data_IF_930702420702
#
_entry.id   IF_930702420702
#
_cell.length_a   1.000
_cell.length_b   1.000
_cell.length_c   1.000
_cell.angle_alpha   90.00
_cell.angle_beta   90.00
_cell.angle_gamma   90.00
#
_symmetry.space_group_name_H-M   'P 1'
#
loop_
_entity.id
_entity.type
_entity.pdbx_description
1 polymer ?
#
# COMPACT_ATOMS: atom_id res chain seq x y z
N UNK A 1 -9.47 11.13 23.33
CA UNK A 1 -9.78 9.79 23.32
C UNK A 1 -8.74 8.70 24.21
N UNK A 2 -9.71 8.52 25.37
CA UNK A 2 -8.72 8.03 26.49
C UNK A 2 -8.35 6.15 26.13
N UNK A 3 -7.53 5.54 25.84
CA UNK A 3 -8.47 4.39 25.18
C UNK A 3 -6.94 3.60 26.05
N UNK A 4 -6.84 2.16 26.13
CA UNK A 4 -5.69 1.85 26.38
C UNK A 4 -4.98 1.09 24.89
N UNK A 5 -5.99 0.36 24.22
CA UNK A 5 -5.38 0.14 22.46
C UNK A 5 -6.41 1.57 21.60
N UNK A 6 -5.77 1.60 20.70
CA UNK A 6 -6.65 2.17 19.69
C UNK A 6 -5.80 2.21 17.88
N UNK A 7 -6.65 2.29 17.14
CA UNK A 7 -6.46 1.87 15.43
C UNK A 7 -6.69 3.04 15.03
N UNK A 8 -6.35 3.56 14.63
CA UNK A 8 -6.78 5.02 13.12
C UNK A 8 -6.70 4.39 11.54
N UNK A 9 -7.40 4.92 10.86
CA UNK A 9 -7.38 4.76 9.43
C UNK A 9 -8.19 5.74 8.68
N UNK A 10 -8.00 6.41 7.88
CA UNK A 10 -8.96 7.01 6.19
C UNK A 10 -9.91 6.48 6.30
N UNK A 11 -10.33 4.95 6.11
CA UNK A 11 -11.74 4.32 6.02
C UNK A 11 -12.50 3.54 7.04
N UNK A 12 -13.88 3.62 7.72
CA UNK A 12 -14.18 3.04 8.77
C UNK A 12 -14.31 1.82 8.80
N UNK A 13 -13.68 0.94 7.91
CA UNK A 13 -13.76 -0.39 7.85
C UNK A 13 -12.40 -0.74 8.23
N UNK A 14 -11.56 0.07 7.82
CA UNK A 14 -10.24 -0.52 8.01
C UNK A 14 -9.92 -0.43 10.05
N UNK A 15 -10.19 0.21 10.56
CA UNK A 15 -10.11 0.51 12.23
C UNK A 15 -10.34 -1.00 12.73
N UNK A 16 -12.06 -1.40 12.34
CA UNK A 16 -12.17 -2.04 12.68
C UNK A 16 -11.55 -3.57 12.84
N UNK A 17 -10.89 -4.02 11.26
CA UNK A 17 -10.08 -5.27 11.57
C UNK A 17 -9.29 -5.11 11.96
N UNK A 18 -8.26 -4.20 12.39
CA UNK A 18 -7.03 -3.62 13.29
C UNK A 18 -7.73 -4.51 15.16
N UNK A 19 -8.88 -3.39 15.17
CA UNK A 19 -9.33 -3.67 16.45
C UNK A 19 -9.62 -5.26 16.98
N UNK A 20 -10.17 -5.61 15.58
CA UNK A 20 -10.37 -7.32 15.81
C UNK A 20 -9.03 -7.91 16.10
N UNK A 21 -7.81 -7.71 15.97
CA UNK A 21 -6.36 -8.35 16.06
C UNK A 21 -5.99 -8.02 17.52
N UNK A 22 -6.66 -6.47 18.01
CA UNK A 22 -5.97 -6.02 19.12
C UNK A 22 -7.43 -6.88 20.20
N UNK A 23 -8.51 -7.51 20.12
CA UNK A 23 -8.92 -8.25 21.04
C UNK A 23 -8.85 -9.65 21.25
N UNK A 24 -7.94 -10.27 20.05
CA UNK A 24 -8.23 -11.46 19.58
C UNK A 24 -6.95 -12.06 20.50
N UNK A 25 -6.26 -10.66 20.92
CA UNK A 25 -4.71 -10.58 21.91
C UNK A 25 -3.47 -10.64 20.91
N UNK A 26 -3.31 -10.15 20.08
CA UNK A 26 -2.35 -9.27 19.03
C UNK A 26 -1.80 -8.15 19.72
N UNK A 27 -1.15 -7.58 19.25
CA UNK A 27 -0.26 -6.50 19.32
C UNK A 27 -0.74 -5.34 18.17
N UNK A 28 0.28 -3.81 18.49
CA UNK A 28 -0.17 -3.12 17.40
C UNK A 28 0.21 -3.43 16.16
N UNK A 29 1.28 -4.05 15.66
CA UNK A 29 1.70 -4.51 14.57
C UNK A 29 0.54 -5.52 13.92
N UNK A 30 0.49 -6.81 14.39
CA UNK A 30 -0.77 -7.75 14.00
C UNK A 30 -2.29 -6.40 13.69
N UNK A 31 -2.81 -5.09 14.16
CA UNK A 31 -3.82 -4.93 14.09
C UNK A 31 -3.67 -3.80 12.77
N UNK A 32 -1.86 -3.14 12.48
CA UNK A 32 -1.78 -2.57 11.24
C UNK A 32 -1.69 -3.45 10.40
N UNK A 33 -1.38 -4.25 10.14
CA UNK A 33 -1.36 -5.25 8.88
C UNK A 33 -2.38 -5.66 9.18
N UNK A 34 -3.25 -6.26 9.63
CA UNK A 34 -5.08 -6.16 9.60
C UNK A 34 -5.75 -5.29 8.67
N UNK A 35 -5.63 -3.97 9.49
CA UNK A 35 -6.12 -2.67 9.03
C UNK A 35 -5.31 -2.28 7.34
N UNK A 36 -4.23 -2.62 7.30
CA UNK A 36 -3.50 -2.29 5.83
C UNK A 36 -4.23 -3.35 4.68
N UNK A 37 -4.64 -4.79 5.18
CA UNK A 37 -4.97 -5.31 4.18
C UNK A 37 -6.47 -5.19 4.00
N UNK A 38 -6.89 -4.86 5.23
CA UNK A 38 -8.86 -4.35 4.82
C UNK A 38 -8.55 -3.37 3.48
N UNK A 39 -7.75 -1.85 3.98
CA UNK A 39 -7.79 -0.92 3.18
C UNK A 39 -7.52 -1.25 1.93
N UNK A 40 -6.88 -2.23 1.10
CA UNK A 40 -6.51 -2.69 -0.08
C UNK A 40 -8.28 -2.52 -0.64
N UNK A 41 -9.31 -3.55 -0.10
CA UNK A 41 -10.21 -3.63 -0.69
C UNK A 41 -11.21 -2.54 -0.12
N UNK A 42 -11.48 -1.93 0.78
CA UNK A 42 -12.80 -0.54 1.03
C UNK A 42 -12.01 0.54 0.48
N UNK A 43 -10.96 1.00 0.37
CA UNK A 43 -10.34 2.37 -0.67
C UNK A 43 -9.22 1.87 -1.65
N UNK A 44 -10.11 0.96 -2.51
CA UNK A 44 -9.05 0.39 -3.66
C UNK A 44 -8.59 1.91 -4.84
N UNK A 45 -9.38 3.09 -3.99
CA UNK A 45 -8.86 4.48 -5.26
C UNK A 45 -7.62 4.47 -4.86
N UNK A 46 -7.04 4.42 -3.76
CA UNK A 46 -5.73 4.67 -3.25
C UNK A 46 -5.06 3.56 -2.65
N UNK A 47 -5.30 2.32 -2.48
CA UNK A 47 -4.42 1.14 -1.79
C UNK A 47 -4.75 -0.14 -3.46
N UNK A 48 -4.32 -0.98 -2.70
CA UNK A 48 -4.36 -2.66 -3.37
C UNK A 48 -3.37 -3.23 -2.86
N UNK A 49 -3.45 -4.82 -3.12
CA UNK A 49 -2.28 -5.61 -2.94
C UNK A 49 -0.67 -5.78 -3.81
N UNK A 50 -1.39 -4.90 -4.66
CA UNK A 50 0.11 -4.64 -5.54
C UNK A 50 0.71 -2.84 -5.43
N UNK A 51 0.19 -2.56 -4.22
CA UNK A 51 0.62 -1.63 -3.32
C UNK A 51 2.17 -1.83 -2.79
N UNK A 52 2.93 -0.22 -2.71
CA UNK A 52 4.15 -0.18 -1.49
C UNK A 52 3.28 0.01 -0.01
N UNK A 53 4.58 -0.03 0.34
CA UNK A 53 4.52 0.29 1.86
C UNK A 53 5.59 0.73 2.69
N UNK A 54 4.94 1.36 3.78
CA UNK A 54 6.50 2.19 5.11
C UNK A 54 5.67 2.17 6.08
N UNK A 55 6.63 1.66 7.39
CA UNK A 55 6.41 2.09 8.19
C UNK A 55 7.23 2.53 9.12
N UNK A 56 6.88 2.92 10.53
CA UNK A 56 7.94 3.50 11.55
C UNK A 56 6.88 3.21 12.55
N UNK A 57 7.86 2.42 13.22
CA UNK A 57 7.70 1.31 14.56
C UNK A 57 8.59 1.81 15.26
N UNK A 58 7.51 1.80 17.01
CA UNK A 58 8.27 2.21 18.14
C UNK A 58 8.12 0.65 18.56
N UNK A 59 9.10 0.34 19.44
CA UNK A 59 8.84 -0.82 20.00
C UNK A 59 8.81 -1.03 21.28
N UNK A 60 9.04 0.46 22.09
CA UNK A 60 9.27 0.74 23.11
C UNK A 60 10.61 1.06 23.79
N UNK A 61 11.70 0.81 23.26
CA UNK A 61 12.94 0.95 23.39
C UNK A 61 13.23 1.67 22.11
N UNK A 62 13.27 1.86 20.74
CA UNK A 62 14.07 1.90 19.58
C UNK A 62 12.96 2.03 18.27
N UNK A 63 13.55 2.38 17.64
CA UNK A 63 12.36 3.36 16.16
C UNK A 63 12.98 2.62 14.88
N UNK A 64 11.92 1.60 14.66
CA UNK A 64 12.53 0.68 13.18
C UNK A 64 11.94 1.09 12.28
N UNK A 65 12.52 1.39 11.13
CA UNK A 65 11.74 2.10 9.84
C UNK A 65 11.67 0.67 8.70
N UNK A 66 10.41 0.81 8.17
CA UNK A 66 10.68 -0.42 6.73
C UNK A 66 9.84 0.38 5.55
N UNK A 67 11.19 0.15 4.70
CA UNK A 67 10.91 0.64 3.13
C UNK A 67 10.94 -0.42 2.39
N UNK A 68 9.17 -0.78 2.00
CA UNK A 68 8.33 -1.90 0.68
C UNK A 68 8.00 -0.88 -0.65
N UNK A 69 8.75 -0.01 -0.64
CA UNK A 69 8.45 0.65 -2.01
C UNK A 69 8.46 -0.09 -3.16
N UNK A 70 8.86 -0.81 -3.25
CA UNK A 70 9.31 -2.01 -4.37
C UNK A 70 10.16 -1.22 -5.40
N UNK A 71 10.90 -2.75 -5.83
CA UNK A 71 11.85 -2.13 -7.18
C UNK A 71 11.70 -2.39 -8.32
N UNK A 72 12.02 -1.11 -9.07
CA UNK A 72 11.96 -0.97 -10.64
C UNK A 72 12.47 -2.74 -11.20
N UNK A 73 11.53 -2.74 -12.46
CA UNK A 73 11.75 -4.50 -12.78
C UNK A 73 13.61 -4.68 -13.34
N UNK A 74 14.33 -5.13 -13.62
CA UNK A 74 15.50 -5.29 -14.04
C UNK A 74 15.87 -5.02 -15.46
N UNK A 75 15.01 -5.59 -16.05
CA UNK A 75 14.74 -5.26 -17.24
C UNK A 75 14.30 -3.41 -17.40
N UNK A 76 14.25 -2.62 -16.71
CA UNK A 76 14.01 -0.99 -17.14
C UNK A 76 15.54 -0.50 -16.82
N UNK A 77 15.83 0.24 -18.10
CA UNK A 77 17.21 0.62 -18.34
C UNK A 77 16.64 1.91 -19.11
N UNK A 78 17.25 3.55 -19.30
CA UNK A 78 16.79 4.31 -20.18
C UNK A 78 16.63 4.42 -21.66
N UNK A 79 17.54 3.01 -21.75
CA UNK A 79 17.23 2.35 -23.41
C UNK A 79 15.89 2.05 -23.62
N UNK A 80 15.47 1.05 -22.59
CA UNK A 80 13.95 0.64 -22.70
C UNK A 80 12.75 1.69 -23.09
N UNK A 81 13.04 2.28 -22.32
CA UNK A 81 12.09 3.70 -22.02
C UNK A 81 12.71 4.38 -23.48
N UNK A 82 13.35 4.73 -23.75
CA UNK A 82 13.81 5.81 -25.03
C UNK A 82 13.34 5.40 -26.43
N UNK A 83 13.23 3.45 -26.16
CA UNK A 83 13.06 2.91 -27.62
C UNK A 83 11.58 2.65 -27.41
N UNK A 84 10.62 2.97 -26.24
CA UNK A 84 9.20 2.67 -26.56
C UNK A 84 8.30 3.93 -26.51
N UNK A 85 9.44 4.54 -25.44
CA UNK A 85 8.26 6.89 -25.14
C UNK A 85 9.20 7.62 -26.14
N UNK A 86 10.92 7.21 -26.96
CA UNK A 86 11.32 8.89 -27.17
C UNK A 86 12.21 9.14 -25.88
N UNK A 87 13.04 9.80 -26.47
CA UNK A 87 13.78 10.79 -25.36
C UNK A 87 13.62 11.84 -24.56
N UNK A 88 12.89 12.09 -25.46
CA UNK A 88 12.11 13.55 -24.57
C UNK A 88 10.74 13.36 -23.95
N UNK A 89 9.76 12.01 -24.10
CA UNK A 89 8.96 11.60 -23.35
C UNK A 89 9.03 11.16 -22.01
N UNK A 90 7.95 11.12 -21.42
CA UNK A 90 7.33 10.62 -20.00
C UNK A 90 7.24 9.15 -20.05
N UNK A 91 7.49 8.12 -19.35
CA UNK A 91 6.94 7.19 -19.55
C UNK A 91 5.14 7.17 -18.80
N UNK A 92 4.78 6.35 -19.49
CA UNK A 92 3.31 6.30 -19.33
C UNK A 92 2.52 6.86 -17.71
N UNK A 93 1.79 7.13 -16.96
CA UNK A 93 1.47 7.27 -15.76
C UNK A 93 0.43 6.10 -15.04
N UNK A 94 0.32 5.45 -16.17
CA UNK A 94 -0.76 4.22 -16.17
C UNK A 94 -0.47 2.79 -17.06
N UNK A 95 -0.45 1.86 -16.98
CA UNK A 95 -0.15 0.42 -17.36
C UNK A 95 1.30 0.15 -16.78
N UNK A 96 1.61 -1.26 -17.41
CA UNK A 96 2.66 -2.19 -16.99
C UNK A 96 3.80 -0.96 -16.54
N UNK A 97 4.27 -0.14 -17.83
CA UNK A 97 5.61 0.55 -17.23
C UNK A 97 6.03 1.79 -16.29
N UNK A 98 4.32 1.62 -15.33
CA UNK A 98 4.32 2.68 -14.35
C UNK A 98 4.24 1.67 -13.36
N UNK A 99 4.42 0.62 -13.33
CA UNK A 99 4.38 -0.20 -11.97
C UNK A 99 5.83 -1.73 -11.40
N UNK A 100 6.11 -0.84 -10.39
CA UNK A 100 7.41 -1.39 -9.84
C UNK A 100 6.90 -2.39 -9.05
N UNK A 101 8.08 -3.85 -8.52
CA UNK A 101 7.70 -5.04 -7.84
C UNK A 101 6.55 -4.26 -6.63
N UNK A 102 5.55 -5.10 -6.23
CA UNK A 102 4.64 -5.22 -5.50
C UNK A 102 5.64 -4.87 -4.01
N UNK A 103 5.29 -4.23 -2.99
CA UNK A 103 5.97 -3.74 -1.80
C UNK A 103 5.40 -4.44 -0.67
N UNK A 104 3.99 -3.83 -0.81
CA UNK A 104 2.91 -3.76 0.68
C UNK A 104 2.94 -5.18 1.13
N UNK A 105 2.19 -6.26 0.55
CA UNK A 105 2.53 -7.45 0.96
C UNK A 105 4.13 -8.52 1.82
N UNK A 106 4.86 -7.82 1.22
CA UNK A 106 6.30 -8.34 1.83
C UNK A 106 6.36 -7.82 3.11
N UNK A 107 6.00 -6.44 3.08
CA UNK A 107 6.19 -5.29 4.57
C UNK A 107 5.29 -5.69 5.43
N UNK A 108 4.32 -6.47 5.03
CA UNK A 108 3.05 -7.26 6.11
C UNK A 108 3.73 -8.30 6.56
N UNK A 109 4.70 -9.10 6.08
CA UNK A 109 5.16 -10.32 6.34
C UNK A 109 7.00 -10.37 7.21
N UNK A 110 7.41 -9.34 6.85
CA UNK A 110 8.73 -8.60 7.25
C UNK A 110 8.44 -8.30 8.75
N UNK A 111 6.93 -7.49 8.90
CA UNK A 111 6.81 -6.61 9.78
C UNK A 111 6.01 -7.80 11.00
N UNK A 112 5.14 -8.66 10.66
CA UNK A 112 4.94 -9.87 11.60
C UNK A 112 6.01 -10.88 11.40
N UNK A 113 6.87 -11.36 10.38
CA UNK A 113 7.88 -12.06 11.42
C UNK A 113 8.96 -11.37 12.31
N UNK A 114 9.25 -10.60 12.48
CA UNK A 114 9.89 -9.73 13.54
C UNK A 114 9.21 -9.10 14.39
N UNK A 115 7.86 -8.71 14.42
CA UNK A 115 7.11 -8.46 15.52
C UNK A 115 5.46 -9.11 15.85
N UNK A 116 5.28 -9.53 15.32
CA UNK A 116 3.86 -10.28 14.82
C UNK A 116 3.39 -11.05 16.14
N UNK A 117 2.36 -10.81 16.67
CA UNK A 117 2.04 -11.97 17.32
C UNK A 117 0.79 -13.65 17.75
N UNK A 118 0.13 -12.43 16.42
CA UNK A 118 -0.71 -13.64 15.71
C UNK A 118 -0.58 -14.34 14.91
N UNK A 119 -0.88 -15.36 14.46
CA UNK A 119 -0.55 -16.48 12.84
C UNK A 119 -1.28 -15.32 11.84
N UNK A 120 0.02 -15.34 11.44
CA UNK A 120 -0.26 -14.43 9.73
C UNK A 120 -1.56 -14.82 8.91
N UNK A 121 -2.08 -15.65 8.39
CA UNK A 121 -3.05 -16.39 7.87
C UNK A 121 -4.58 -15.05 9.04
N UNK A 122 -4.61 -14.92 10.02
CA UNK A 122 -5.62 -14.27 11.00
C UNK A 122 -5.62 -13.27 10.92
N UNK A 123 -4.62 -12.28 10.04
CA UNK A 123 -4.60 -11.09 9.99
C UNK A 123 -5.13 -10.47 8.95
N UNK A 124 -4.96 -11.88 7.54
CA UNK A 124 -5.78 -11.12 6.15
C UNK A 124 -7.37 -12.02 6.64
N UNK A 125 -7.87 -12.67 7.20
CA UNK A 125 -9.17 -12.77 7.37
C UNK A 125 -10.19 -12.00 7.40
N UNK A 126 -9.90 -10.05 7.90
CA UNK A 126 -10.94 -9.90 8.19
C UNK A 126 -10.94 -8.88 6.55
N UNK A 127 -9.74 -8.81 6.24
CA UNK A 127 -9.93 -8.54 4.21
C UNK A 127 -10.83 -9.13 3.53
N UNK A 128 -10.24 -10.80 3.53
CA UNK A 128 -10.72 -11.36 3.23
C UNK A 128 -12.35 -11.80 2.84
N UNK A 129 -12.77 -11.52 4.42
CA UNK A 129 -14.54 -11.47 4.31
C UNK A 129 -14.66 -10.08 3.95
N UNK A 130 -14.61 -8.88 4.05
CA UNK A 130 -15.03 -7.92 3.34
C UNK A 130 -14.63 -7.73 1.76
N UNK A 131 -13.96 -8.73 0.92
CA UNK A 131 -14.11 -8.88 -0.27
C UNK A 131 -14.81 -9.94 -0.33
N UNK A 132 -15.14 -10.60 -0.11
CA UNK A 132 -16.41 -11.88 -0.31
C UNK A 132 -18.23 -11.25 -0.20
N UNK A 133 -18.09 -10.47 1.09
CA UNK A 133 -19.31 -9.96 1.96
C UNK A 133 -19.57 -8.79 1.10
N UNK A 134 -18.60 -8.07 0.85
CA UNK A 134 -18.83 -6.79 0.89
C UNK A 134 -19.16 -5.78 1.07
N UNK A 135 -18.85 -4.58 0.71
CA UNK A 135 -18.81 -3.32 2.02
C UNK A 135 -19.58 -2.00 0.86
N UNK A 136 -20.12 -1.58 1.57
CA UNK A 136 -21.32 -0.29 1.48
C UNK A 136 -20.53 0.68 0.89
N UNK A 137 -20.30 1.41 -0.35
CA UNK A 137 -19.29 2.42 -0.81
C UNK A 137 -19.81 3.56 -0.39
N UNK A 138 -18.58 4.49 0.09
CA UNK A 138 -19.11 5.60 1.35
C UNK A 138 -18.51 6.49 0.23
N UNK A 139 -18.94 7.97 0.76
CA UNK A 139 -18.97 9.30 -0.81
C UNK A 139 -17.57 9.75 -1.39
N UNK A 140 -16.36 9.67 -0.27
CA UNK A 140 -15.34 9.93 -0.91
C UNK A 140 -14.93 9.21 -1.79
N UNK A 141 -14.77 7.64 -1.41
CA UNK A 141 -14.17 6.41 -2.20
C UNK A 141 -15.07 6.73 -3.37
N UNK A 142 -16.35 6.67 -3.35
CA UNK A 142 -17.06 6.69 -4.63
C UNK A 142 -16.54 8.23 -5.48
N UNK A 143 -16.33 9.43 -4.86
CA UNK A 143 -16.17 10.47 -5.86
C UNK A 143 -14.38 10.07 -6.50
N UNK A 144 -13.79 9.43 -5.89
CA UNK A 144 -12.38 8.96 -6.76
C UNK A 144 -12.82 8.20 -7.41
N UNK A 145 -13.45 7.27 -7.00
CA UNK A 145 -13.65 6.01 -8.43
C UNK A 145 -14.09 6.56 -9.25
N UNK A 146 -15.37 7.57 -9.25
CA UNK A 146 -16.25 7.66 -10.52
C UNK A 146 -15.14 8.83 -11.42
N UNK A 147 -13.93 9.54 -11.01
CA UNK A 147 -13.70 10.63 -11.20
C UNK A 147 -12.44 9.68 -11.96
N UNK A 148 -11.81 9.10 -11.32
CA UNK A 148 -10.98 7.83 -11.88
C UNK A 148 -10.79 6.55 -13.19
N UNK A 149 -12.78 6.32 -13.26
CA UNK A 149 -13.20 5.42 -14.13
C UNK A 149 -13.00 5.61 -15.63
N UNK A 150 -13.05 7.30 -16.25
CA UNK A 150 -12.90 7.66 -17.27
C UNK A 150 -11.94 7.39 -18.34
N UNK A 151 -10.23 7.41 -17.06
CA UNK A 151 -9.14 7.47 -17.37
C UNK A 151 -8.71 6.02 -17.42
N UNK A 152 -9.04 4.83 -16.68
CA UNK A 152 -8.90 3.54 -16.32
C UNK A 152 -9.68 2.55 -16.72
N UNK A 153 -10.76 3.11 -17.18
CA UNK A 153 -11.68 1.98 -17.86
C UNK A 153 -11.03 1.17 -19.10
N UNK A 154 -10.22 2.03 -19.83
CA UNK A 154 -9.00 1.09 -21.08
C UNK A 154 -8.20 -0.07 -20.35
N UNK A 155 -7.71 0.14 -19.01
CA UNK A 155 -6.62 -0.84 -18.86
C UNK A 155 -7.22 -1.94 -18.66
N UNK A 156 -6.56 -3.15 -18.88
CA UNK A 156 -7.14 -4.08 -19.14
C UNK A 156 -7.56 -4.65 -17.69
N UNK A 157 -8.75 -5.78 -17.25
CA UNK A 157 -9.56 -5.91 -16.27
C UNK A 157 -10.05 -5.16 -15.00
N UNK A 158 -9.72 -4.20 -15.95
CA UNK A 158 -10.13 -2.55 -14.75
C UNK A 158 -11.64 -2.92 -14.68
N UNK A 159 -12.27 -2.86 -16.12
CA UNK A 159 -13.71 -2.64 -16.35
C UNK A 159 -14.53 -4.23 -15.65
N UNK A 160 -14.01 -4.65 -16.05
CA UNK A 160 -14.25 -6.50 -15.04
C UNK A 160 -14.53 -6.27 -13.93
N UNK A 161 -13.16 -5.90 -13.00
CA UNK A 161 -13.13 -5.76 -11.58
C UNK A 161 -13.40 -4.82 -11.01
N UNK A 162 -13.93 -3.62 -11.35
CA UNK A 162 -14.35 -2.49 -10.77
C UNK A 162 -15.45 -1.38 -11.17
N UNK A 163 -15.76 -1.90 -12.52
CA UNK A 163 -17.08 -1.08 -13.02
C UNK A 163 -18.23 -2.48 -12.91
N UNK A 164 -18.84 -2.62 -12.15
CA UNK A 164 -19.78 -4.19 -12.06
C UNK A 164 -20.94 -3.75 -13.00
N UNK A 165 -21.14 -2.64 -12.92
CA UNK A 165 -22.56 -2.25 -13.97
C UNK A 165 -22.33 -1.78 -15.14
N UNK A 166 -21.03 -1.69 -16.03
CA UNK A 166 -20.42 -0.70 -16.74
C UNK A 166 -20.05 1.18 -16.03
N UNK A 167 -20.00 1.25 -14.52
CA UNK A 167 -19.72 2.21 -14.19
C UNK A 167 -19.21 2.17 -12.63
N UNK A 168 -18.62 3.09 -11.91
CA UNK A 168 -18.44 3.15 -10.64
C UNK A 168 -19.05 2.57 -9.49
N UNK A 169 -19.52 2.49 -8.43
CA UNK A 169 -20.35 1.77 -7.92
C UNK A 169 -21.26 3.18 -6.96
N UNK A 170 -22.36 3.39 -6.97
CA UNK A 170 -23.09 4.39 -6.00
C UNK A 170 -22.65 4.48 -4.73
N UNK A 171 -22.82 5.84 -4.18
CA UNK A 171 -22.74 5.84 -2.27
C UNK A 171 -23.47 4.79 -1.82
N UNK A 172 -23.48 4.20 -1.39
CA UNK A 172 -24.48 3.08 -0.33
C UNK A 172 -24.31 1.51 -1.04
N UNK A 173 -23.86 1.39 -2.30
CA UNK A 173 -23.98 0.24 -3.23
C UNK A 173 -23.20 -0.75 -2.63
N UNK A 174 -23.52 -1.71 -2.91
CA UNK A 174 -22.60 -2.96 -2.17
C UNK A 174 -21.56 -3.25 -3.42
N UNK A 175 -20.49 -3.13 -2.87
CA UNK A 175 -19.31 -3.79 -3.84
C UNK A 175 -18.84 -5.25 -3.73
N UNK A 176 -18.33 -6.02 -4.08
CA UNK A 176 -17.96 -7.16 -3.09
C UNK A 176 -16.69 -7.39 -4.86
N UNK A 177 -15.49 -8.17 -4.18
CA UNK A 177 -14.41 -8.25 -5.04
C UNK A 177 -13.43 -9.65 -4.44
N UNK A 178 -14.13 -10.73 -5.28
CA UNK A 178 -13.89 -12.09 -5.24
C UNK A 178 -12.62 -12.42 -5.71
N UNK A 179 -12.00 -11.79 -6.23
CA UNK A 179 -10.85 -12.10 -6.84
C UNK A 179 -9.86 -11.86 -5.91
N UNK A 180 -9.99 -10.86 -5.94
CA UNK A 180 -9.42 -10.25 -4.52
C UNK A 180 -9.18 -10.91 -3.23
N UNK A 181 -10.09 -11.54 -2.96
CA UNK A 181 -10.81 -12.69 -1.84
C UNK A 181 -9.57 -13.80 -1.64
N UNK A 182 -9.55 -14.38 -3.01
CA UNK A 182 -8.95 -15.64 -3.27
C UNK A 182 -7.42 -15.11 -2.95
N UNK A 183 -7.18 -13.95 -3.51
CA UNK A 183 -5.78 -13.66 -4.09
C UNK A 183 -5.17 -13.92 -2.10
N UNK A 184 -5.96 -12.93 -1.18
CA UNK A 184 -6.10 -12.56 0.24
C UNK A 184 -5.63 -14.18 0.92
N UNK A 185 -6.73 -15.19 0.53
CA UNK A 185 -6.51 -16.38 1.05
C UNK A 185 -4.97 -17.22 0.40
N UNK A 186 -5.06 -16.91 -0.41
CA UNK A 186 -3.08 -17.58 -1.04
C UNK A 186 -2.19 -16.70 -0.56
N UNK A 187 -2.52 -16.08 -0.29
CA UNK A 187 -1.14 -15.03 0.51
C UNK A 187 -1.03 -15.34 1.96
N UNK A 188 -2.26 -15.52 2.57
CA UNK A 188 -2.47 -15.74 3.78
C UNK A 188 -2.17 -17.17 3.99
N UNK A 189 -1.93 -18.33 3.36
CA UNK A 189 -1.85 -19.68 2.99
C UNK A 189 -0.27 -20.07 3.15
N UNK A 190 0.29 -19.42 2.34
CA UNK A 190 1.42 -19.03 1.88
C UNK A 190 2.60 -18.01 2.98
N UNK A 191 2.35 -17.16 3.56
CA UNK A 191 3.17 -16.81 4.79
C UNK A 191 3.59 -15.13 3.33
N UNK A 192 2.59 -15.10 2.21
CA UNK A 192 3.34 -14.16 0.61
C UNK A 192 3.74 -14.87 -0.50
N UNK A 193 4.03 -15.74 -0.22
CA UNK A 193 5.05 -16.51 -1.27
C UNK A 193 4.23 -16.68 -2.50
N UNK A 194 3.10 -16.51 -2.36
CA UNK A 194 2.35 -16.96 -3.65
C UNK A 194 2.07 -15.70 -4.56
N UNK A 195 2.18 -14.33 -4.22
CA UNK A 195 2.44 -13.55 -4.67
C UNK A 195 3.97 -13.22 -5.20
N UNK A 196 5.25 -13.72 -4.53
CA UNK A 196 6.21 -13.17 -5.19
C UNK A 196 6.82 -14.53 -5.36
N UNK A 197 6.80 -16.11 -5.76
CA UNK A 197 7.20 -16.73 -6.53
C UNK A 197 6.38 -17.99 -6.69
N UNK A 198 4.77 -17.69 -6.21
CA UNK A 198 3.28 -18.63 -6.58
C UNK A 198 2.36 -18.39 -8.09
N UNK A 199 1.32 -18.64 -7.55
CA UNK A 199 0.87 -18.47 -8.90
C UNK A 199 0.30 -17.19 -8.87
N UNK A 200 0.28 -16.45 -8.23
CA UNK A 200 -0.49 -15.01 -8.56
C UNK A 200 0.86 -14.63 -9.28
N UNK A 201 2.17 -14.42 -8.78
CA UNK A 201 3.54 -13.86 -9.17
C UNK A 201 3.82 -14.19 -11.03
N UNK A 202 3.51 -15.67 -11.05
CA UNK A 202 3.09 -16.23 -12.85
C UNK A 202 2.08 -15.78 -13.27
N UNK A 203 1.21 -15.39 -12.82
CA UNK A 203 -0.06 -14.18 -13.59
C UNK A 203 0.11 -12.58 -13.61
N UNK A 204 0.94 -12.68 -12.94
CA UNK A 204 1.49 -10.79 -12.69
C UNK A 204 2.82 -10.95 -13.79
N UNK A 205 3.47 -11.84 -13.71
CA UNK A 205 4.25 -11.84 -15.13
C UNK A 205 4.07 -11.87 -16.48
N UNK A 206 3.30 -12.99 -16.80
CA UNK A 206 2.47 -13.26 -17.94
C UNK A 206 1.75 -11.95 -18.37
N UNK A 207 0.86 -11.69 -17.33
CA UNK A 207 0.67 -10.37 -17.97
C UNK A 207 1.07 -8.87 -18.24
N UNK A 208 2.09 -9.13 -17.33
CA UNK A 208 3.29 -8.16 -17.72
C UNK A 208 3.70 -7.92 -19.44
N UNK A 209 4.27 -9.51 -19.58
CA UNK A 209 4.47 -10.00 -20.76
C UNK A 209 3.91 -9.59 -21.92
N UNK A 210 2.08 -10.14 -21.45
CA UNK A 210 1.40 -9.85 -22.58
C UNK A 210 0.91 -7.98 -22.88
N UNK A 211 1.23 -7.25 -22.08
CA UNK A 211 1.06 -5.92 -22.22
C UNK A 211 2.88 -5.47 -22.74
N UNK A 212 3.92 -6.36 -22.77
CA UNK A 212 5.49 -5.61 -23.54
C UNK A 212 5.75 -4.90 -22.37
N UNK A 213 5.26 -5.53 -21.17
CA UNK A 213 6.24 -4.64 -20.24
C UNK A 213 7.08 -5.59 -19.40
N UNK A 214 8.43 -4.83 -18.67
CA UNK A 214 9.75 -5.72 -18.49
C UNK A 214 9.38 -6.72 -17.19
N UNK A 215 8.40 -6.50 -15.94
CA UNK A 215 8.30 -7.30 -14.92
C UNK A 215 7.87 -8.51 -15.17
N UNK A 216 9.29 -9.57 -14.63
CA UNK A 216 9.45 -11.09 -14.25
C UNK A 216 9.36 -11.28 -12.81
N UNK A 217 8.86 -12.99 -12.89
CA UNK A 217 8.83 -13.91 -11.51
C UNK A 217 10.35 -13.55 -11.38
N UNK A 218 11.32 -13.75 -11.49
CA UNK A 218 12.46 -13.12 -10.75
C UNK A 218 12.70 -11.96 -10.54
N UNK A 219 11.79 -10.74 -10.86
CA UNK A 219 12.12 -9.93 -10.41
C UNK A 219 10.79 -9.82 -9.15
N UNK A 220 9.85 -10.46 -9.18
CA UNK A 220 9.44 -10.33 -7.81
C UNK A 220 9.76 -11.81 -6.60
N UNK A 221 10.37 -12.38 -7.15
CA UNK A 221 11.22 -13.36 -6.33
C UNK A 221 12.14 -13.00 -5.71
N UNK A 222 13.07 -12.46 -6.22
CA UNK A 222 14.14 -11.64 -4.93
C UNK A 222 14.03 -10.54 -4.71
N UNK A 223 12.51 -9.44 -4.41
CA UNK A 223 12.36 -8.96 -3.56
C UNK A 223 12.32 -9.06 -2.34
N UNK A 224 12.96 -8.31 -1.34
CA UNK A 224 13.38 -7.68 -0.46
C UNK A 224 12.96 -6.45 0.59
N UNK A 225 12.51 -6.24 1.25
CA UNK A 225 11.99 -5.22 2.06
C UNK A 225 13.04 -4.55 2.42
N UNK A 226 13.24 -3.12 2.74
CA UNK A 226 14.26 -2.78 3.31
C UNK A 226 14.26 -2.41 5.19
N UNK A 227 14.58 -3.32 5.62
CA UNK A 227 15.17 -2.07 7.08
C UNK A 227 15.84 -1.25 7.54
N UNK A 228 15.11 -0.28 7.90
CA UNK A 228 16.04 1.11 7.48
C UNK A 228 16.47 2.01 8.76
N UNK A 229 17.02 2.75 8.76
CA UNK A 229 17.09 3.65 10.40
C UNK A 229 16.94 4.91 9.70
N UNK A 230 15.36 5.06 11.05
CA UNK A 230 14.52 6.75 10.54
C UNK A 230 15.58 7.98 10.66
N UNK A 231 15.30 8.40 9.45
CA UNK A 231 15.94 9.87 9.69
C UNK A 231 15.57 10.74 10.71
N UNK A 232 15.68 12.11 11.06
CA UNK A 232 15.39 12.79 11.92
C UNK A 232 15.74 14.59 12.12
N UNK A 233 14.66 14.88 12.40
CA UNK A 233 15.03 16.48 12.69
C UNK A 233 14.49 17.03 14.16
N UNK A 234 15.07 18.09 14.51
CA UNK A 234 14.69 18.76 16.17
C UNK A 234 14.04 19.65 15.25
N UNK A 235 12.46 20.21 16.18
CA UNK A 235 12.27 21.39 15.37
C UNK A 235 11.26 22.26 16.72
N UNK A 236 11.68 23.12 17.54
CA UNK A 236 10.93 23.87 18.77
C UNK A 236 10.28 22.74 19.72
N UNK A 237 11.34 22.11 19.93
CA UNK A 237 11.48 21.03 21.40
C UNK A 237 10.70 19.66 20.92
N UNK A 238 10.38 19.09 19.92
CA UNK A 238 10.00 18.31 19.30
C UNK A 238 10.51 17.74 17.82
N UNK A 239 11.16 16.21 17.78
CA UNK A 239 11.67 15.39 16.87
C UNK A 239 10.46 14.98 15.76
N UNK A 240 10.83 15.32 14.95
CA UNK A 240 10.36 14.59 13.58
C UNK A 240 11.28 13.43 13.27
N UNK A 241 10.39 12.33 13.14
CA UNK A 241 11.10 10.97 12.74
C UNK A 241 10.33 10.73 10.71
N UNK A 242 11.40 10.40 10.20
CA UNK A 242 10.75 10.17 8.36
C UNK A 242 11.69 8.89 8.01
N UNK A 243 10.92 8.27 6.99
CA UNK A 243 11.62 7.31 6.78
C UNK A 243 12.47 7.81 5.71
N UNK A 244 13.84 7.51 5.14
CA UNK A 244 14.97 7.86 4.30
C UNK A 244 14.12 7.71 3.03
N UNK A 245 15.11 8.79 1.93
CA UNK A 245 14.27 8.30 0.83
C UNK A 245 14.41 7.28 0.25
N UNK A 246 13.55 5.98 -0.94
CA UNK A 246 13.19 6.68 -1.94
C UNK A 246 11.72 8.19 -1.30
N UNK A 247 10.97 7.48 -0.34
CA UNK A 247 10.06 8.93 -0.31
C UNK A 247 10.20 10.19 0.35
N UNK A 248 9.41 10.85 -0.02
CA UNK A 248 9.28 12.58 0.03
C UNK A 248 9.73 13.02 2.03
N UNK A 249 10.02 11.96 2.48
CA UNK A 249 9.90 12.35 4.32
C UNK A 249 11.15 13.11 4.57
N UNK A 250 12.27 13.50 3.61
CA UNK A 250 13.28 14.35 3.85
C UNK A 250 12.75 15.46 3.66
N UNK A 251 11.58 15.87 2.46
CA UNK A 251 11.69 17.04 2.16
C UNK A 251 10.84 17.72 3.36
N UNK A 252 10.29 16.94 3.97
CA UNK A 252 9.37 17.53 5.61
C UNK A 252 10.55 18.20 6.54
N UNK A 253 11.40 17.62 6.79
CA UNK A 253 12.88 17.67 7.95
C UNK A 253 13.72 18.94 7.25
N UNK A 254 13.73 18.68 5.43
CA UNK A 254 14.14 19.91 4.82
C UNK A 254 13.50 21.38 5.59
N UNK A 255 12.53 21.49 4.85
CA UNK A 255 11.10 22.37 5.13
C UNK A 255 11.58 22.90 6.41
N UNK A 256 11.29 22.20 7.81
CA UNK A 256 11.47 22.76 9.18
C UNK A 256 12.43 23.09 9.29
N UNK A 257 13.69 22.74 8.74
CA UNK A 257 14.70 23.58 8.74
C UNK A 257 15.03 24.97 8.58
N UNK A 258 14.22 25.31 7.04
CA UNK A 258 14.15 26.31 6.96
C UNK A 258 13.47 27.24 7.97
N UNK A 259 12.09 26.28 7.90
CA UNK A 259 11.21 27.12 9.24
C UNK A 259 11.44 27.70 10.64
N UNK A 260 12.99 27.04 10.79
CA UNK A 260 13.18 27.45 12.19
C UNK A 260 14.14 28.60 12.31
N UNK A 261 14.74 28.95 11.04
CA UNK A 261 15.21 30.29 10.75
C UNK A 261 14.01 31.47 11.21
N UNK A 262 13.10 31.60 10.84
CA UNK A 262 12.00 32.29 10.90
C UNK A 262 11.43 32.62 12.48
N UNK A 263 10.89 33.59 12.27
CA UNK A 263 10.04 34.30 13.99
C UNK A 263 8.27 33.71 13.44
N UNK A 264 7.64 32.62 13.42
CA UNK A 264 6.63 32.36 13.03
C UNK A 264 5.64 32.90 14.10
N UNK A 265 6.05 33.33 14.70
CA UNK A 265 5.10 33.27 16.19
C UNK A 265 4.99 34.51 16.13
N UNK A 266 5.19 35.73 15.46
CA UNK A 266 5.06 37.18 15.21
C UNK A 266 4.52 37.19 14.51
N UNK A 267 4.32 36.76 12.96
CA UNK A 267 3.67 36.58 12.14
C UNK A 267 1.91 36.51 12.14
N UNK A 268 1.66 37.31 11.94
CA UNK A 268 -0.12 37.48 11.96
C UNK A 268 -0.91 36.28 11.35
N UNK A 269 -1.84 35.55 11.75
CA UNK A 269 -2.64 34.47 11.49
C UNK A 269 -3.41 34.60 10.89
N UNK A 270 -3.60 34.73 9.19
CA UNK A 270 -4.50 35.11 8.16
C UNK A 270 -5.96 34.10 7.94
#
# INVERSE_FOLDING_TARGET
VFARKAVSTPHRRGAPAGLRMLWAGGNAVDAAIAAAAAMTIVEPVSNGLGSDAFCILWDGKELHGLNASGRAPQGWAPEYFHQRYGRQDKPPRRGVDSITVPGAVSAWVALHERFGKLPFDALMEPAAEIAERGYLVPPVVQQKWAAGAPELQSQPGFRESFLPRGRAPEVGELFRFPAAARALKAIAATNGDALYEGEIAEALAAFAKEQGGALTVKDLASYQPEWVTPISRDYRGYTLHEIPPNGQGIAALIALGILEKFDLASLPVD
#
